data_IF_566642545256
#
_entry.id   IF_566642545256
#
_cell.length_a   1.000
_cell.length_b   1.000
_cell.length_c   1.000
_cell.angle_alpha   90.00
_cell.angle_beta   90.00
_cell.angle_gamma   90.00
#
_symmetry.space_group_name_H-M   'P 1'
#
loop_
_entity.id
_entity.type
_entity.pdbx_description
1 polymer ?
#
# COMPACT_ATOMS: atom_id res chain seq x y z
N UNK A 1 4.39 -16.49 10.90
CA UNK A 1 3.97 -16.44 9.33
C UNK A 1 3.83 -18.15 9.30
N UNK A 2 4.60 -19.23 9.26
CA UNK A 2 4.54 -20.86 9.38
C UNK A 2 2.80 -21.24 9.84
N UNK A 3 2.61 -20.69 11.26
CA UNK A 3 1.36 -21.09 11.75
C UNK A 3 -0.06 -20.50 11.18
N UNK A 4 0.16 -20.02 10.20
CA UNK A 4 -0.94 -18.86 9.63
C UNK A 4 -0.77 -19.46 8.15
N UNK A 5 0.02 -20.01 7.17
CA UNK A 5 0.44 -20.61 6.41
C UNK A 5 -0.99 -21.51 5.53
N UNK A 6 -1.30 -22.57 6.36
CA UNK A 6 -2.12 -23.79 6.36
C UNK A 6 -3.39 -23.01 6.29
N UNK A 7 -3.80 -21.73 7.22
CA UNK A 7 -4.84 -21.46 6.79
C UNK A 7 -4.95 -19.80 5.87
N UNK A 8 -4.19 -19.31 5.22
CA UNK A 8 -3.83 -18.75 4.02
C UNK A 8 -4.30 -19.71 3.07
N UNK A 9 -3.32 -20.54 2.43
CA UNK A 9 -3.63 -22.01 2.16
C UNK A 9 -5.17 -22.18 1.59
N UNK A 10 -5.67 -22.69 2.40
CA UNK A 10 -7.11 -23.05 2.68
C UNK A 10 -7.85 -22.42 2.29
N UNK A 11 -8.01 -20.52 2.98
CA UNK A 11 -8.87 -19.47 2.14
C UNK A 11 -8.40 -19.21 1.16
N UNK A 12 -7.15 -19.47 0.37
CA UNK A 12 -6.53 -19.18 -1.44
C UNK A 12 -7.83 -20.13 -2.15
N UNK A 13 -8.51 -21.07 -1.05
CA UNK A 13 -9.21 -21.84 -2.45
C UNK A 13 -10.42 -21.43 -2.78
N UNK A 14 -11.14 -20.20 -2.08
CA UNK A 14 -11.98 -20.08 -2.28
C UNK A 14 -12.02 -19.30 -3.98
N UNK A 15 -12.85 -19.53 -4.28
CA UNK A 15 -12.65 -18.34 -5.86
C UNK A 15 -14.48 -17.77 -6.47
N UNK A 16 -15.31 -17.34 -5.45
CA UNK A 16 -16.39 -16.47 -5.26
C UNK A 16 -16.14 -15.45 -4.68
N UNK A 17 -15.99 -14.15 -5.41
CA UNK A 17 -15.78 -12.67 -5.06
C UNK A 17 -16.89 -12.72 -4.56
N UNK A 18 -18.08 -12.96 -4.59
CA UNK A 18 -19.69 -12.55 -3.88
C UNK A 18 -19.51 -13.11 -2.57
N UNK A 19 -19.67 -14.10 -2.06
CA UNK A 19 -18.73 -14.74 -1.28
C UNK A 19 -17.89 -14.46 0.27
N UNK A 20 -16.82 -13.64 -1.15
CA UNK A 20 -15.89 -13.06 -0.43
C UNK A 20 -16.19 -11.47 -0.03
N UNK A 21 -17.04 -10.65 -0.49
CA UNK A 21 -17.13 -9.78 -0.38
C UNK A 21 -18.21 -9.67 1.02
N UNK A 22 -18.98 -10.60 1.50
CA UNK A 22 -19.80 -10.29 3.03
C UNK A 22 -18.77 -10.61 4.17
N UNK A 23 -17.69 -11.37 3.81
CA UNK A 23 -16.35 -11.64 4.45
C UNK A 23 -15.62 -10.87 4.54
N UNK A 24 -15.04 -10.28 3.59
CA UNK A 24 -14.34 -8.77 3.84
C UNK A 24 -15.20 -7.65 4.16
N UNK A 25 -16.26 -7.29 4.13
CA UNK A 25 -17.18 -6.58 4.65
C UNK A 25 -16.91 -6.58 6.02
N UNK A 26 -16.89 -8.18 6.77
CA UNK A 26 -17.28 -7.85 8.03
C UNK A 26 -15.52 -7.87 8.90
N UNK A 27 -14.43 -7.80 7.78
CA UNK A 27 -13.34 -8.06 8.17
C UNK A 27 -12.27 -6.78 8.01
N UNK A 28 -13.65 -5.76 7.18
CA UNK A 28 -12.91 -4.39 7.36
C UNK A 28 -13.80 -3.78 8.30
N UNK A 29 -14.95 -4.05 8.69
CA UNK A 29 -15.36 -3.69 9.86
C UNK A 29 -14.70 -3.43 11.03
N UNK A 30 -14.23 -4.82 10.93
CA UNK A 30 -13.18 -5.23 12.26
C UNK A 30 -12.12 -4.53 12.21
N UNK A 31 -11.47 -4.29 11.09
CA UNK A 31 -10.21 -3.14 11.26
C UNK A 31 -10.61 -1.99 11.12
N UNK A 32 -11.74 -1.34 10.94
CA UNK A 32 -12.23 -0.31 11.56
C UNK A 32 -12.19 -0.09 12.60
N UNK A 33 -13.23 -0.98 13.18
CA UNK A 33 -13.12 -0.92 14.87
C UNK A 33 -11.71 -1.01 15.60
N UNK A 34 -10.94 -1.46 14.84
CA UNK A 34 -9.26 -1.43 15.83
C UNK A 34 -8.80 -0.03 15.16
N UNK A 35 -9.16 0.44 14.07
CA UNK A 35 -8.64 1.82 13.60
C UNK A 35 -8.99 2.54 14.72
N UNK A 36 -10.18 3.14 14.74
CA UNK A 36 -10.75 4.12 15.89
C UNK A 36 -10.41 3.36 16.95
N UNK A 37 -9.97 3.16 17.62
CA UNK A 37 -9.25 2.19 18.69
C UNK A 37 -8.09 3.15 18.80
N UNK A 38 -6.90 2.68 17.44
CA UNK A 38 -5.69 3.23 17.15
C UNK A 38 -6.11 4.81 17.70
N UNK A 39 -6.91 5.93 17.04
CA UNK A 39 -6.94 7.03 16.57
C UNK A 39 -7.57 7.41 18.41
N UNK A 40 -8.10 6.68 18.81
CA UNK A 40 -8.30 7.25 20.43
C UNK A 40 -7.53 7.18 21.15
N UNK A 41 -6.12 6.23 21.03
CA UNK A 41 -4.85 5.92 21.57
C UNK A 41 -4.13 7.18 21.18
N UNK A 42 -3.88 7.42 19.91
CA UNK A 42 -3.29 8.62 19.50
C UNK A 42 -3.46 10.16 19.89
N UNK A 43 -4.89 10.07 20.16
CA UNK A 43 -5.19 11.25 20.24
C UNK A 43 -5.46 11.78 21.77
N UNK A 44 -5.08 10.75 22.60
CA UNK A 44 -5.19 10.60 24.16
C UNK A 44 -4.02 11.74 24.67
N UNK A 45 -2.76 11.64 23.96
CA UNK A 45 -1.68 12.36 23.94
C UNK A 45 -1.01 12.81 22.56
N UNK A 46 -2.09 13.27 22.28
CA UNK A 46 -1.29 14.46 20.92
C UNK A 46 0.04 15.49 21.16
N UNK A 47 1.03 14.53 21.39
CA UNK A 47 2.57 15.19 20.93
C UNK A 47 2.46 16.68 20.05
N UNK A 48 3.28 17.52 20.99
CA UNK A 48 3.80 19.34 20.24
C UNK A 48 4.30 19.28 19.03
N UNK A 49 3.94 19.58 18.38
CA UNK A 49 3.60 19.76 16.87
C UNK A 49 5.30 21.14 16.88
N UNK A 50 5.77 21.29 17.79
CA UNK A 50 7.02 21.98 18.16
C UNK A 50 8.35 21.49 18.17
N UNK A 51 8.44 20.24 18.86
CA UNK A 51 9.12 19.23 18.57
C UNK A 51 9.28 18.67 17.69
N UNK A 52 8.72 18.68 16.46
CA UNK A 52 9.32 17.93 15.30
C UNK A 52 9.78 18.66 14.51
N UNK A 53 10.17 18.26 12.98
CA UNK A 53 11.53 18.62 12.09
C UNK A 53 9.56 19.22 11.34
N UNK A 54 10.15 20.76 11.06
CA UNK A 54 9.22 21.41 9.64
C UNK A 54 9.53 20.26 8.39
N UNK A 55 10.43 19.81 7.87
CA UNK A 55 10.85 19.10 6.47
C UNK A 55 11.43 18.58 7.10
N UNK A 56 11.53 17.35 6.69
CA UNK A 56 12.24 15.66 6.60
C UNK A 56 13.53 16.15 5.67
N UNK A 57 14.31 14.99 5.90
CA UNK A 57 15.48 15.46 4.99
C UNK A 57 14.98 14.58 3.49
N UNK A 58 15.44 15.65 2.27
CA UNK A 58 15.44 15.18 0.91
C UNK A 58 15.74 13.74 0.33
N UNK A 59 16.25 13.05 1.55
CA UNK A 59 16.67 11.68 1.07
C UNK A 59 15.28 10.43 1.25
N UNK A 60 14.95 10.78 2.36
CA UNK A 60 13.64 10.26 2.43
C UNK A 60 12.60 10.56 1.76
N UNK A 61 12.72 11.38 0.78
CA UNK A 61 11.49 11.95 -0.29
C UNK A 61 11.38 10.29 -1.48
N UNK A 62 12.22 9.88 -1.60
CA UNK A 62 11.92 8.70 -2.86
C UNK A 62 11.77 7.27 -1.66
N UNK A 63 12.15 7.30 -0.76
CA UNK A 63 11.19 6.32 -0.27
C UNK A 63 9.70 6.41 -0.07
N UNK A 64 9.39 7.72 0.72
CA UNK A 64 8.24 8.22 0.85
C UNK A 64 7.25 8.17 -0.28
N UNK A 65 8.34 8.74 -1.44
CA UNK A 65 7.13 8.43 -2.85
C UNK A 65 6.91 6.66 -3.10
N UNK A 66 7.84 5.82 -3.05
CA UNK A 66 7.39 4.22 -3.29
C UNK A 66 6.31 4.02 -1.94
N UNK A 67 6.02 4.32 -1.07
CA UNK A 67 5.19 4.23 0.00
C UNK A 67 3.67 4.74 -0.41
N UNK A 68 3.85 6.58 -0.93
CA UNK A 68 2.63 6.60 -1.31
C UNK A 68 2.30 6.10 -2.38
N UNK A 69 2.70 5.85 -3.46
CA UNK A 69 2.56 5.54 -4.63
C UNK A 69 1.65 4.10 -4.23
N UNK A 70 2.71 2.99 -3.77
CA UNK A 70 1.93 1.49 -3.19
C UNK A 70 0.67 2.45 -2.41
N UNK A 71 0.31 3.04 -1.91
CA UNK A 71 -1.02 2.92 -0.67
C UNK A 71 -2.23 3.40 -1.65
N UNK A 72 -1.66 4.14 -2.74
CA UNK A 72 -2.92 4.40 -4.00
C UNK A 72 -3.20 3.20 -4.98
N UNK A 73 -2.22 2.32 -4.99
CA UNK A 73 -1.99 1.29 -5.82
C UNK A 73 -3.66 0.08 -5.90
N UNK A 74 -4.29 0.23 -6.52
CA UNK A 74 -5.85 -0.87 -7.12
C UNK A 74 -5.67 -0.73 -8.15
N UNK A 75 -5.26 -0.85 -9.50
CA UNK A 75 -5.45 -0.83 -10.75
C UNK A 75 -5.58 -1.84 -10.91
N UNK A 76 -4.86 -2.84 -10.42
CA UNK A 76 -5.02 -4.61 -10.85
C UNK A 76 -6.51 -5.33 -10.15
N UNK A 77 -7.31 -4.77 -9.54
CA UNK A 77 -8.58 -4.75 -8.74
C UNK A 77 -9.40 -4.05 -9.81
N UNK A 78 -9.29 -3.45 -10.10
CA UNK A 78 -10.19 -2.01 -10.74
C UNK A 78 -11.39 -2.95 -12.31
N UNK A 79 -11.15 -3.56 -12.91
CA UNK A 79 -11.30 -4.01 -13.86
C UNK A 79 -12.34 -5.54 -13.27
N UNK A 80 -12.00 -6.46 -13.29
CA UNK A 80 -12.23 -7.39 -11.93
C UNK A 80 -13.29 -6.87 -11.11
N UNK A 81 -13.46 -5.89 -10.66
CA UNK A 81 -14.58 -5.16 -9.64
C UNK A 81 -15.61 -4.47 -10.57
N UNK A 82 -15.13 -3.53 -11.77
CA UNK A 82 -15.53 -3.13 -12.46
C UNK A 82 -17.30 -4.22 -13.20
N UNK A 83 -16.44 -5.30 -13.98
CA UNK A 83 -17.17 -6.35 -14.02
C UNK A 83 -18.26 -7.24 -13.17
N UNK A 84 -17.99 -6.55 -12.13
CA UNK A 84 -18.92 -7.54 -11.11
C UNK A 84 -19.88 -6.55 -9.93
N UNK A 85 -19.86 -5.45 -10.89
CA UNK A 85 -21.11 -4.53 -10.41
C UNK A 85 -22.09 -4.74 -11.09
N UNK A 86 -23.15 -4.79 -10.18
CA UNK A 86 -24.70 -4.52 -10.86
C UNK A 86 -24.51 -3.59 -12.22
N UNK A 87 -24.41 -2.31 -11.30
CA UNK A 87 -24.38 -1.23 -12.41
C UNK A 87 -22.89 -0.90 -12.95
N UNK A 88 -22.00 -1.38 -13.68
CA UNK A 88 -20.92 -1.02 -13.49
C UNK A 88 -20.51 0.35 -14.32
N UNK A 89 -21.36 1.26 -15.16
CA UNK A 89 -21.49 3.01 -15.13
C UNK A 89 -21.50 3.39 -13.89
N UNK A 90 -22.09 3.09 -12.65
CA UNK A 90 -21.22 4.30 -11.73
C UNK A 90 -20.25 3.92 -10.97
N UNK A 91 -19.38 2.68 -11.50
CA UNK A 91 -18.42 2.36 -11.19
C UNK A 91 -17.41 3.79 -10.65
N UNK A 92 -17.12 4.43 -12.09
CA UNK A 92 -16.31 6.09 -11.42
C UNK A 92 -16.74 6.78 -10.32
N UNK A 93 -18.23 6.54 -9.80
CA UNK A 93 -18.47 7.79 -8.79
C UNK A 93 -18.46 6.78 -7.27
N UNK A 94 -18.25 5.35 -7.36
CA UNK A 94 -17.73 4.41 -6.28
C UNK A 94 -16.33 4.89 -6.16
N UNK A 95 -15.59 4.53 -6.90
CA UNK A 95 -14.22 4.77 -6.98
C UNK A 95 -13.69 5.95 -6.18
N UNK A 96 -14.31 7.19 -6.89
CA UNK A 96 -13.86 9.09 -7.01
C UNK A 96 -14.12 8.73 -5.05
N UNK A 97 -15.77 8.09 -4.56
CA UNK A 97 -15.58 8.21 -3.30
C UNK A 97 -15.20 7.18 -2.29
N UNK A 98 -14.63 6.26 -2.68
CA UNK A 98 -13.76 5.21 -2.13
C UNK A 98 -12.27 6.54 -1.81
N UNK A 99 -11.73 6.66 -3.26
CA UNK A 99 -10.33 7.25 -2.88
C UNK A 99 -10.72 8.37 -1.97
N UNK A 100 -11.59 9.16 -1.64
CA UNK A 100 -11.66 10.44 -0.63
C UNK A 100 -11.43 9.96 0.42
N UNK A 101 -12.58 8.63 1.05
CA UNK A 101 -12.35 8.09 1.96
C UNK A 101 -10.88 7.59 2.56
N UNK A 102 -10.56 7.07 1.79
CA UNK A 102 -8.82 6.42 2.36
C UNK A 102 -7.77 7.58 1.87
N UNK A 103 -7.81 9.12 1.21
CA UNK A 103 -7.17 10.00 1.36
C UNK A 103 -7.29 10.58 2.76
N UNK A 104 -8.55 10.66 3.24
CA UNK A 104 -8.88 11.05 4.79
C UNK A 104 -7.83 10.23 5.77
N UNK A 105 -8.40 8.96 5.30
CA UNK A 105 -7.97 8.16 6.64
C UNK A 105 -6.35 8.09 6.91
N UNK A 106 -5.82 7.70 5.35
CA UNK A 106 -4.58 8.17 5.28
C UNK A 106 -3.52 9.43 5.63
N UNK A 107 -4.64 10.79 5.18
CA UNK A 107 -3.73 11.74 5.72
C UNK A 107 -3.99 12.10 7.51
N UNK A 108 -5.04 11.76 7.99
CA UNK A 108 -5.33 11.57 9.38
C UNK A 108 -4.43 11.02 10.31
N UNK A 109 -4.16 9.38 9.83
CA UNK A 109 -3.44 8.52 10.47
C UNK A 109 -1.88 8.85 10.63
N UNK A 110 -1.71 9.31 9.30
CA UNK A 110 -0.16 9.66 9.10
C UNK A 110 0.21 10.92 10.33
N UNK A 111 -0.50 11.95 9.84
CA UNK A 111 -0.41 13.24 10.82
C UNK A 111 -0.51 13.02 12.17
N UNK A 112 -1.63 12.69 12.59
CA UNK A 112 -1.68 11.82 14.22
C UNK A 112 -0.68 11.17 14.45
N UNK A 113 -0.33 10.19 14.14
CA UNK A 113 0.55 8.93 14.19
C UNK A 113 1.83 9.34 14.30
N UNK A 114 2.33 10.25 13.50
CA UNK A 114 3.71 10.74 13.83
C UNK A 114 3.90 11.98 14.53
N UNK A 115 2.97 12.88 15.04
CA UNK A 115 2.73 13.40 15.47
C UNK A 115 3.24 13.04 17.58
N UNK A 116 2.18 11.89 17.57
CA UNK A 116 2.59 11.13 18.38
C UNK A 116 3.43 10.31 19.21
N UNK A 117 4.15 9.75 18.11
CA UNK A 117 5.51 8.82 18.12
C UNK A 117 6.50 9.66 17.36
N UNK A 118 6.60 10.37 16.39
CA UNK A 118 7.98 10.98 16.37
C UNK A 118 8.62 9.93 15.81
N UNK A 119 10.08 10.66 15.31
CA UNK A 119 10.91 9.26 14.68
C UNK A 119 10.91 8.07 15.67
N UNK A 120 10.10 7.93 16.28
CA UNK A 120 10.29 6.55 17.37
C UNK A 120 9.10 5.40 16.56
N UNK A 121 8.52 5.77 15.18
CA UNK A 121 7.03 5.19 14.71
C UNK A 121 7.74 3.89 14.11
N UNK A 122 7.23 2.90 13.67
CA UNK A 122 7.45 1.45 13.24
C UNK A 122 6.69 1.74 11.90
N UNK A 123 6.99 0.55 11.03
CA UNK A 123 6.56 0.29 10.05
C UNK A 123 5.22 -0.06 9.79
N UNK A 124 4.65 -0.27 10.76
CA UNK A 124 3.11 -0.23 11.01
C UNK A 124 2.67 0.13 12.38
N UNK A 125 1.73 0.92 12.66
CA UNK A 125 1.17 1.92 13.93
C UNK A 125 0.89 0.45 14.67
N UNK A 126 0.06 -0.11 14.18
CA UNK A 126 -0.07 -1.36 15.45
C UNK A 126 1.05 -1.99 16.15
N UNK A 127 2.55 -1.73 15.92
CA UNK A 127 3.59 -2.30 16.58
C UNK A 127 4.10 -1.12 17.69
N UNK A 128 3.52 -0.35 17.38
CA UNK A 128 3.85 1.12 18.46
C UNK A 128 2.61 0.80 19.49
N UNK A 129 1.75 0.55 18.99
CA UNK A 129 0.93 0.09 20.76
C UNK A 129 1.79 -0.58 21.65
N UNK A 130 1.35 -0.49 22.82
CA UNK A 130 2.06 -1.25 24.28
C UNK A 130 1.22 -2.55 24.42
N UNK A 131 1.81 -3.78 25.12
CA UNK A 131 1.30 -4.62 25.07
C UNK A 131 0.41 -5.06 26.59
N UNK A 132 0.47 -4.08 27.62
CA UNK A 132 0.32 -4.11 28.60
C UNK A 132 -1.29 -3.88 28.98
N UNK A 133 -1.98 -3.89 28.15
CA UNK A 133 -3.28 -3.75 27.74
C UNK A 133 -3.84 -4.47 27.14
N UNK A 134 -4.93 -5.33 27.57
CA UNK A 134 -5.70 -6.22 26.85
C UNK A 134 -6.27 -6.02 25.60
N UNK A 135 -6.75 -4.52 26.26
CA UNK A 135 -7.34 -3.98 24.77
C UNK A 135 -6.96 -3.56 23.74
N UNK A 136 -5.19 -3.28 24.15
CA UNK A 136 -4.07 -3.24 23.05
C UNK A 136 -3.99 -4.49 21.56
N UNK A 137 -4.00 -5.57 22.62
CA UNK A 137 -3.81 -7.24 22.31
C UNK A 137 -5.08 -7.57 20.97
N UNK A 138 -6.20 -7.14 22.10
CA UNK A 138 -7.03 -7.08 21.03
C UNK A 138 -7.51 -6.67 19.75
N UNK A 139 -6.88 -5.47 19.56
CA UNK A 139 -7.14 -4.72 18.75
C UNK A 139 -6.00 -5.32 17.44
N UNK A 140 -4.60 -5.27 17.93
CA UNK A 140 -3.83 -5.93 17.11
C UNK A 140 -4.43 -7.16 16.54
N UNK A 141 -5.08 -8.53 17.38
CA UNK A 141 -5.61 -9.91 16.84
C UNK A 141 -6.95 -9.25 15.86
N UNK A 142 -7.31 -8.48 16.15
CA UNK A 142 -8.77 -8.10 15.23
C UNK A 142 -8.20 -7.08 13.79
N UNK A 143 -6.95 -6.47 13.84
CA UNK A 143 -6.85 -5.77 13.29
C UNK A 143 -6.14 -7.05 11.95
N UNK A 144 -4.87 -7.58 12.43
CA UNK A 144 -4.36 -8.87 11.81
C UNK A 144 -5.22 -9.97 11.01
N UNK A 145 -6.22 -10.11 11.91
CA UNK A 145 -7.80 -11.11 11.12
C UNK A 145 -7.81 -10.38 10.11
N UNK A 146 -8.46 -9.19 10.08
CA UNK A 146 -8.91 -8.84 8.85
C UNK A 146 -7.94 -7.84 7.82
N UNK A 147 -7.02 -8.39 8.19
CA UNK A 147 -5.60 -8.20 7.26
C UNK A 147 -5.42 -9.37 6.20
N UNK A 148 -5.94 -10.62 7.30
CA UNK A 148 -5.49 -12.23 6.94
C UNK A 148 -7.12 -12.34 5.73
N UNK A 149 -8.13 -11.72 5.93
CA UNK A 149 -9.54 -11.64 5.24
C UNK A 149 -8.88 -10.70 4.26
N UNK A 150 -8.41 -10.18 3.88
CA UNK A 150 -7.86 -9.17 2.89
C UNK A 150 -6.82 -9.49 1.61
N UNK A 151 -5.86 -10.07 2.34
CA UNK A 151 -4.84 -11.31 1.75
C UNK A 151 -5.63 -12.05 0.47
N UNK A 152 -6.69 -12.94 0.81
CA UNK A 152 -7.39 -13.57 0.24
C UNK A 152 -7.73 -13.03 -1.03
N UNK A 153 -8.95 -11.60 -0.77
CA UNK A 153 -9.55 -10.88 -1.92
C UNK A 153 -8.42 -10.66 -2.71
N UNK A 154 -7.46 -9.86 -2.28
CA UNK A 154 -6.29 -9.55 -3.40
C UNK A 154 -5.22 -10.47 -3.74
N UNK A 155 -5.29 -11.41 -3.16
CA UNK A 155 -4.73 -12.66 -4.06
C UNK A 155 -5.58 -13.35 -5.32
N UNK A 156 -7.09 -13.28 -5.17
CA UNK A 156 -7.95 -13.25 -6.49
C UNK A 156 -7.34 -12.54 -7.71
N UNK A 157 -6.86 -11.55 -7.83
CA UNK A 157 -6.63 -10.88 -9.02
C UNK A 157 -5.61 -11.76 -9.73
N UNK A 158 -3.93 -11.81 -9.10
CA UNK A 158 -2.89 -12.42 -9.26
C UNK A 158 -3.57 -14.31 -10.01
N UNK A 159 -4.33 -14.28 -9.34
CA UNK A 159 -5.23 -16.06 -9.38
C UNK A 159 -5.77 -16.11 -10.85
N UNK A 160 -6.66 -15.02 -10.49
CA UNK A 160 -7.57 -14.82 -11.94
C UNK A 160 -6.32 -14.69 -13.22
N UNK A 161 -5.03 -13.88 -13.17
CA UNK A 161 -4.37 -13.91 -14.32
C UNK A 161 -3.63 -15.03 -14.88
N UNK A 162 -2.61 -15.34 -13.54
CA UNK A 162 -1.63 -16.27 -13.80
C UNK A 162 -1.94 -17.60 -14.21
N UNK A 163 -3.40 -18.09 -13.74
CA UNK A 163 -3.92 -19.76 -13.55
C UNK A 163 -4.01 -20.25 -15.09
N UNK A 164 -5.08 -19.26 -15.51
CA UNK A 164 -6.08 -19.83 -16.62
C UNK A 164 -4.95 -19.80 -18.23
N UNK A 165 -3.99 -19.33 -18.29
CA UNK A 165 -2.99 -19.35 -19.33
C UNK A 165 -1.95 -20.84 -19.28
N UNK A 166 -1.80 -21.13 -17.90
CA UNK A 166 -1.10 -22.35 -17.66
C UNK A 166 -1.47 -23.69 -17.60
N UNK A 167 -3.22 -23.46 -17.16
CA UNK A 167 -3.97 -24.83 -17.11
C UNK A 167 -4.70 -25.01 -18.34
N UNK A 168 -4.57 -23.94 -18.84
CA UNK A 168 -4.43 -24.57 -20.72
C UNK A 168 -3.72 -24.99 -21.23
N UNK A 169 -2.93 -25.29 -20.82
CA UNK A 169 -1.42 -26.06 -21.13
C UNK A 169 -2.20 -28.02 -20.22
N UNK A 170 -2.60 -28.30 -19.70
CA UNK A 170 -2.58 -29.21 -18.81
C UNK A 170 -3.70 -29.90 -19.00
N UNK A 171 -4.05 -31.26 -18.94
CA UNK A 171 -4.68 -32.48 -19.14
C UNK A 171 -6.53 -32.06 -18.29
N UNK A 172 -7.19 -32.21 -18.56
CA UNK A 172 -8.57 -32.13 -17.80
C UNK A 172 -8.81 -32.98 -16.48
N UNK A 173 -8.28 -34.14 -16.51
CA UNK A 173 -7.83 -34.83 -15.15
C UNK A 173 -7.35 -33.82 -14.47
N UNK A 174 -6.36 -33.85 -14.81
CA UNK A 174 -5.22 -33.13 -13.82
C UNK A 174 -5.28 -31.22 -13.46
N UNK A 175 -6.23 -30.51 -14.23
CA UNK A 175 -6.52 -29.27 -13.91
C UNK A 175 -7.05 -28.71 -12.59
N UNK A 176 -7.87 -29.45 -12.02
CA UNK A 176 -7.81 -29.03 -10.24
C UNK A 176 -6.89 -29.25 -9.61
N UNK A 177 -6.43 -30.32 -9.16
CA UNK A 177 -5.51 -30.23 -8.79
C UNK A 177 -3.63 -29.89 -8.88
N UNK A 178 -3.83 -29.62 -10.19
CA UNK A 178 -2.65 -28.47 -10.31
C UNK A 178 -3.15 -26.80 -10.37
N UNK A 179 -4.15 -26.50 -10.39
CA UNK A 179 -5.10 -25.04 -9.83
C UNK A 179 -4.51 -24.58 -8.66
N UNK A 180 -4.65 -25.86 -7.82
CA UNK A 180 -4.60 -25.51 -6.12
C UNK A 180 -3.01 -25.74 -5.60
N UNK A 181 -2.63 -26.68 -6.25
CA UNK A 181 -1.27 -26.66 -6.33
C UNK A 181 -0.08 -25.22 -6.50
N UNK A 182 -0.92 -24.66 -7.78
CA UNK A 182 0.32 -22.88 -7.82
C UNK A 182 -0.46 -22.47 -7.23
N UNK A 183 -1.71 -22.35 -6.69
CA UNK A 183 -2.53 -21.39 -5.57
C UNK A 183 -1.30 -21.26 -4.41
N UNK A 184 -1.44 -22.90 -3.99
CA UNK A 184 -0.49 -22.80 -2.66
C UNK A 184 1.25 -22.74 -2.69
N UNK A 185 1.46 -22.85 -3.79
CA UNK A 185 3.15 -22.41 -4.21
C UNK A 185 2.60 -20.48 -4.25
N UNK A 186 1.76 -20.51 -4.87
CA UNK A 186 1.86 -18.47 -4.82
C UNK A 186 1.57 -17.92 -3.26
N UNK A 187 0.90 -18.61 -2.33
CA UNK A 187 0.79 -18.55 -1.08
C UNK A 187 2.25 -18.68 -0.71
N UNK A 188 2.91 -19.61 -0.87
CA UNK A 188 3.98 -20.30 -0.36
C UNK A 188 5.27 -19.24 -0.50
N UNK A 189 5.20 -18.66 -2.07
CA UNK A 189 6.08 -17.48 -1.95
C UNK A 189 5.81 -16.28 -1.61
N UNK A 190 4.89 -16.00 -1.04
CA UNK A 190 4.42 -14.70 -0.41
C UNK A 190 4.58 -14.90 0.99
N UNK A 191 5.10 -16.37 1.58
CA UNK A 191 5.16 -16.03 2.56
C UNK A 191 6.82 -16.30 2.33
N UNK A 192 7.28 -16.70 1.85
CA UNK A 192 9.38 -16.67 1.83
C UNK A 192 9.50 -15.26 1.62
N UNK A 193 8.66 -14.40 0.86
CA UNK A 193 9.18 -12.90 0.75
C UNK A 193 8.96 -12.51 2.20
N UNK A 194 7.66 -12.58 2.52
CA UNK A 194 7.44 -11.71 4.48
C UNK A 194 8.85 -12.35 5.47
N UNK A 195 9.34 -13.63 5.10
CA UNK A 195 10.34 -14.13 6.04
C UNK A 195 11.89 -13.78 5.47
N UNK A 196 12.23 -13.52 4.88
CA UNK A 196 13.38 -13.15 3.93
C UNK A 196 13.54 -11.52 4.00
N UNK A 197 12.43 -10.94 4.05
CA UNK A 197 12.29 -9.22 4.53
C UNK A 197 11.39 -8.54 5.52
N UNK A 198 11.78 -9.11 6.91
CA UNK A 198 10.74 -8.29 7.83
C UNK A 198 10.54 -6.92 8.11
N UNK A 199 10.99 -6.20 7.04
CA UNK A 199 10.74 -4.65 6.83
C UNK A 199 9.52 -4.21 5.97
N UNK A 200 8.20 -4.12 6.82
CA UNK A 200 7.43 -4.01 5.67
C UNK A 200 7.63 -2.25 5.37
N UNK A 201 7.75 -1.76 5.97
CA UNK A 201 7.97 -0.13 5.44
C UNK A 201 8.86 -0.50 4.36
N UNK A 202 10.14 -0.79 3.92
CA UNK A 202 10.77 -1.26 3.05
C UNK A 202 10.31 -1.87 2.37
N UNK A 203 9.64 -2.96 1.97
CA UNK A 203 9.03 -3.82 1.24
C UNK A 203 7.56 -2.93 0.08
N UNK A 204 7.35 -2.19 0.82
CA UNK A 204 6.21 -1.45 0.66
C UNK A 204 6.66 -0.15 -0.16
N UNK A 205 7.71 0.42 0.05
CA UNK A 205 8.18 1.20 -0.44
C UNK A 205 8.76 0.45 -2.09
N UNK A 206 9.98 -0.30 -1.86
CA UNK A 206 10.26 -0.93 -2.94
C UNK A 206 9.56 -1.51 -4.15
N UNK A 207 8.19 -1.99 -3.49
CA UNK A 207 6.75 -2.68 -4.51
C UNK A 207 6.44 -1.38 -4.84
N UNK A 208 5.95 -0.34 -4.15
CA UNK A 208 5.04 0.90 -4.80
C UNK A 208 6.77 1.24 -5.93
N UNK A 209 7.80 1.94 -5.20
CA UNK A 209 8.85 2.06 -6.35
C UNK A 209 9.01 1.84 -7.82
N UNK A 210 8.96 0.31 -7.86
CA UNK A 210 9.35 -0.67 -8.66
C UNK A 210 8.06 -0.76 -9.42
N UNK A 211 7.10 -1.55 -9.31
CA UNK A 211 5.79 -1.84 -9.89
C UNK A 211 4.74 -1.50 -9.88
N UNK A 212 4.29 -0.22 -8.58
CA UNK A 212 3.73 0.25 -8.90
C UNK A 212 3.40 1.67 -9.56
N UNK A 213 4.58 2.23 -9.55
CA UNK A 213 5.67 3.54 -10.38
C UNK A 213 5.14 3.14 -11.54
N UNK A 214 5.23 1.73 -12.36
CA UNK A 214 5.59 1.49 -13.38
C UNK A 214 3.72 1.19 -14.32
N UNK A 215 2.81 0.66 -13.40
CA UNK A 215 1.89 0.31 -13.12
C UNK A 215 0.79 1.38 -13.58
N UNK A 216 0.76 2.45 -12.98
CA UNK A 216 0.28 3.56 -12.31
C UNK A 216 0.17 4.44 -13.10
N UNK A 217 1.53 4.82 -13.01
CA UNK A 217 2.12 6.39 -13.80
C UNK A 217 2.64 6.06 -15.24
N UNK A 218 3.61 5.06 -15.38
CA UNK A 218 4.18 4.58 -16.83
C UNK A 218 3.21 4.04 -17.88
N UNK A 219 2.70 2.85 -17.74
CA UNK A 219 1.84 2.25 -18.51
C UNK A 219 0.63 2.85 -18.93
N UNK A 220 -0.27 3.40 -18.54
CA UNK A 220 -1.85 4.24 -18.94
C UNK A 220 -1.51 5.28 -19.60
N UNK A 221 -0.13 6.61 -19.47
CA UNK A 221 -0.27 7.21 -20.58
C UNK A 221 0.59 6.81 -21.35
N UNK A 222 1.17 5.85 -21.33
CA UNK A 222 2.00 5.56 -22.70
C UNK A 222 0.89 4.54 -23.49
N UNK A 223 0.08 3.80 -23.13
CA UNK A 223 -1.25 3.22 -23.73
C UNK A 223 -1.86 4.39 -24.17
N UNK A 224 -2.09 5.18 -23.82
CA UNK A 224 -3.37 6.56 -24.61
C UNK A 224 -2.16 7.41 -25.50
N UNK A 225 -0.92 8.00 -25.13
CA UNK A 225 -0.48 7.96 -26.48
C UNK A 225 -0.36 7.18 -27.47
N UNK A 226 0.00 5.78 -27.23
CA UNK A 226 0.24 4.91 -28.26
C UNK A 226 -1.15 4.67 -29.30
N UNK A 227 -2.46 4.57 -28.63
CA UNK A 227 -3.76 4.70 -29.09
C UNK A 227 -3.63 6.20 -29.89
N UNK A 228 -3.63 7.48 -29.22
CA UNK A 228 -3.63 8.53 -29.81
C UNK A 228 -2.65 8.78 -31.50
N UNK A 229 -1.41 8.21 -31.44
CA UNK A 229 -1.00 8.28 -32.48
C UNK A 229 -1.23 7.07 -33.32
N UNK A 230 -1.70 5.81 -33.00
CA UNK A 230 -2.47 5.15 -34.25
C UNK A 230 -3.53 5.60 -34.89
N UNK A 231 -4.31 6.41 -34.02
CA UNK A 231 -5.67 7.21 -34.47
C UNK A 231 -4.68 8.33 -35.76
N UNK A 232 -4.33 8.82 -35.22
CA UNK A 232 -3.60 9.66 -36.38
C UNK A 232 -3.07 9.31 -37.42
N UNK A 233 -2.65 7.72 -37.29
CA UNK A 233 -1.49 7.36 -38.13
C UNK A 233 -2.37 6.53 -39.26
N UNK A 234 -3.90 6.11 -38.74
CA UNK A 234 -4.73 5.33 -39.23
C UNK A 234 -5.70 6.16 -39.48
N UNK A 235 -5.85 7.47 -40.39
CA UNK A 235 -7.05 8.75 -41.43
C UNK A 235 -7.09 7.28 -42.38
N UNK A 236 -7.78 6.34 -41.88
CA UNK A 236 -9.14 5.94 -42.88
C UNK A 236 -10.26 6.34 -42.80
N UNK A 237 -10.89 6.59 -44.27
CA UNK A 237 -12.17 7.49 -44.48
C UNK A 237 -13.49 7.00 -43.73
N UNK A 238 -13.38 6.03 -43.07
CA UNK A 238 -15.00 5.32 -42.04
C UNK A 238 -14.77 5.74 -40.76
N UNK A 239 -14.00 6.57 -40.48
CA UNK A 239 -13.68 7.22 -38.60
C UNK A 239 -14.42 8.28 -38.59
N UNK A 240 -14.71 9.16 -39.63
CA UNK A 240 -15.13 10.42 -39.49
C UNK A 240 -16.49 10.56 -39.54
N UNK A 241 -17.00 9.11 -38.76
CA UNK A 241 -18.50 9.75 -38.10
C UNK A 241 -18.80 10.43 -36.42
N UNK A 242 -17.41 10.30 -36.07
CA UNK A 242 -17.42 10.64 -34.82
C UNK A 242 -17.19 11.86 -34.38
N UNK A 243 -18.13 12.42 -34.35
CA UNK A 243 -17.26 14.09 -34.13
C UNK A 243 -16.90 15.15 -32.77
N UNK A 244 -16.00 14.07 -32.19
CA UNK A 244 -15.61 14.76 -31.00
C UNK A 244 -13.95 14.17 -31.01
N UNK A 245 -13.74 13.66 -31.82
CA UNK A 245 -11.72 13.51 -32.06
C UNK A 245 -11.32 14.89 -33.11
N UNK A 246 -10.59 15.53 -32.42
CA UNK A 246 -10.05 16.63 -33.49
C UNK A 246 -8.48 15.65 -33.80
N UNK A 247 -8.04 15.78 -35.04
CA UNK A 247 -6.67 15.01 -35.47
C UNK A 247 -5.77 15.52 -34.82
N UNK A 248 -5.75 16.78 -34.21
CA UNK A 248 -4.65 17.50 -33.43
C UNK A 248 -4.38 16.79 -32.29
N UNK A 249 -2.99 16.01 -32.25
CA UNK A 249 -2.54 15.72 -30.91
C UNK A 249 -2.32 16.93 -29.60
N UNK A 250 -3.46 17.28 -28.77
CA UNK A 250 -3.54 18.53 -28.45
C UNK A 250 -1.90 18.51 -27.45
N UNK A 251 -1.28 19.36 -27.92
CA UNK A 251 0.07 19.79 -27.03
C UNK A 251 -0.30 19.38 -25.22
N UNK A 252 -1.20 19.89 -24.87
CA UNK A 252 -1.17 19.66 -23.41
C UNK A 252 -1.40 18.60 -23.02
N UNK A 253 -2.28 17.09 -23.64
CA UNK A 253 -2.49 16.14 -23.48
C UNK A 253 -1.23 15.38 -23.35
N UNK A 254 -0.05 15.77 -24.72
CA UNK A 254 0.92 15.04 -25.02
C UNK A 254 1.89 15.43 -23.75
N UNK A 255 1.84 16.64 -23.53
CA UNK A 255 2.47 17.53 -22.22
C UNK A 255 2.66 16.93 -20.72
N UNK A 256 0.90 16.61 -20.72
CA UNK A 256 0.63 15.73 -19.29
C UNK A 256 1.04 14.60 -19.52
N UNK A 257 0.98 14.05 -19.96
CA UNK A 257 1.55 12.53 -20.31
C UNK A 257 2.96 12.48 -19.85
N UNK A 258 3.34 12.48 -20.79
CA UNK A 258 5.17 13.10 -20.57
C UNK A 258 5.66 13.23 -19.27
N UNK A 259 4.71 14.17 -18.74
CA UNK A 259 5.46 14.89 -17.53
C UNK A 259 4.70 14.04 -16.24
N UNK A 260 3.79 12.94 -16.36
CA UNK A 260 3.46 11.72 -15.64
C UNK A 260 3.99 10.53 -15.75
N UNK A 261 4.59 9.79 -17.21
CA UNK A 261 5.66 9.05 -17.42
C UNK A 261 7.25 9.74 -16.90
N UNK A 262 7.48 11.27 -16.90
CA UNK A 262 8.64 11.08 -16.22
C UNK A 262 8.81 11.24 -14.57
N UNK A 263 7.52 11.29 -14.11
CA UNK A 263 7.59 12.01 -12.52
C UNK A 263 7.50 10.03 -12.18
N UNK A 264 6.82 9.10 -13.04
CA UNK A 264 7.05 7.58 -12.57
C UNK A 264 8.67 7.08 -12.71
N UNK A 265 8.90 7.29 -13.81
CA UNK A 265 10.49 7.15 -14.55
C UNK A 265 11.59 7.54 -13.25
N UNK A 266 11.08 8.54 -12.99
CA UNK A 266 12.15 9.39 -11.40
C UNK A 266 12.06 8.44 -10.66
N UNK A 267 10.39 8.43 -9.97
CA UNK A 267 10.04 7.62 -8.98
C UNK A 267 10.66 6.50 -8.99
N UNK A 268 10.27 5.55 -9.69
CA UNK A 268 11.00 4.82 -9.55
C UNK A 268 12.21 4.12 -9.97
N UNK A 269 13.10 4.83 -10.78
CA UNK A 269 14.48 4.89 -10.48
C UNK A 269 15.37 5.11 -8.95
N UNK A 270 14.96 6.64 -8.62
CA UNK A 270 15.38 7.32 -6.79
C UNK A 270 14.72 5.84 -6.07
N UNK A 271 12.94 5.57 -5.87
CA UNK A 271 12.95 5.04 -5.03
C UNK A 271 13.31 4.15 -5.03
N UNK A 272 13.50 2.87 -5.80
CA UNK A 272 14.48 1.72 -6.49
C UNK A 272 15.61 1.70 -5.61
N UNK A 273 16.45 2.88 -6.13
CA UNK A 273 17.45 3.05 -5.32
C UNK A 273 18.45 3.61 -3.56
N UNK A 274 16.78 4.08 -3.27
CA UNK A 274 16.92 4.40 -2.18
C UNK A 274 16.61 3.31 -0.90
N UNK A 275 15.49 2.22 -1.47
CA UNK A 275 14.66 0.96 -1.05
C UNK A 275 16.12 0.11 -1.55
N UNK A 276 16.68 -0.34 -2.18
CA UNK A 276 17.93 -1.28 -1.80
C UNK A 276 19.09 -0.43 -1.18
N UNK A 277 19.22 0.80 -1.31
CA UNK A 277 20.52 1.59 -0.37
C UNK A 277 19.88 1.12 1.25
N UNK A 278 18.20 1.15 1.56
CA UNK A 278 18.31 0.92 2.97
C UNK A 278 18.11 -1.03 3.32
N UNK A 279 18.17 -1.41 2.22
CA UNK A 279 18.41 -3.20 2.51
C UNK A 279 19.80 -3.44 2.63
N UNK A 280 20.18 -3.08 2.08
CA UNK A 280 22.09 -3.20 1.98
C UNK A 280 23.02 -2.95 2.86
N UNK A 281 22.46 -1.61 2.88
CA UNK A 281 23.41 -0.77 4.35
C UNK A 281 22.45 0.01 4.87
N UNK A 282 21.62 -0.48 5.93
CA UNK A 282 20.61 -0.22 6.52
C UNK A 282 21.21 1.23 7.57
N UNK A 283 20.57 2.73 7.23
CA UNK A 283 21.07 3.19 7.95
C UNK A 283 21.77 3.53 9.55
N UNK A 284 22.52 3.96 9.81
CA UNK A 284 23.00 3.83 11.52
C UNK A 284 22.19 5.03 12.01
N UNK A 285 20.98 4.90 12.91
CA UNK A 285 20.43 5.86 13.25
C UNK A 285 21.36 6.68 14.30
N UNK A 286 22.41 6.39 14.38
CA UNK A 286 23.75 6.71 15.28
C UNK A 286 24.33 8.36 14.77
N UNK A 287 24.28 7.82 13.38
CA UNK A 287 25.35 9.23 12.55
C UNK A 287 24.35 10.22 12.41
N UNK A 288 23.10 10.27 12.81
CA UNK A 288 22.00 11.76 12.46
C UNK A 288 22.10 12.23 13.75
N UNK A 289 22.47 11.44 15.40
CA UNK A 289 22.57 12.31 16.46
C UNK A 289 23.67 12.99 16.92
N UNK A 290 24.98 13.05 15.88
CA UNK A 290 26.19 13.47 16.77
C UNK A 290 26.33 15.00 15.91
N UNK A 291 25.07 16.04 15.16
CA UNK A 291 24.53 17.46 14.93
C UNK A 291 23.67 17.65 15.97
N UNK A 292 23.42 17.16 16.70
CA UNK A 292 22.45 17.41 18.14
C UNK A 292 22.81 17.54 19.29
N UNK A 293 23.82 18.35 19.40
CA UNK A 293 24.27 18.00 21.00
C UNK A 293 23.03 18.77 21.65
N UNK A 294 22.17 18.02 22.51
CA UNK A 294 20.99 18.01 23.04
C UNK A 294 22.07 18.01 24.49
N UNK A 295 21.84 19.43 25.21
CA UNK A 295 22.39 19.22 26.69
C UNK A 295 20.78 19.10 27.32
N UNK A 296 21.13 18.26 27.95
CA UNK A 296 20.31 17.08 29.48
C UNK A 296 19.45 18.21 30.25
N UNK A 297 18.61 18.85 30.56
CA UNK A 297 18.41 19.91 31.80
C UNK A 297 18.73 18.80 32.91
N UNK A 298 19.42 19.33 33.69
CA UNK A 298 20.20 18.32 35.28
C UNK A 298 18.18 18.54 35.71
N UNK A 299 18.08 17.19 36.63
CA UNK A 299 16.85 17.30 37.67
C UNK A 299 17.27 17.78 38.63
N UNK A 300 16.60 19.33 38.79
CA UNK A 300 17.11 20.28 40.06
C UNK A 300 16.18 19.43 41.11
N UNK A 301 17.00 19.30 42.00
CA UNK A 301 17.00 18.66 43.47
C UNK A 301 15.81 18.16 44.51
N UNK A 302 15.58 17.39 44.52
CA UNK A 302 14.36 16.81 45.49
C UNK A 302 14.99 17.65 46.86
N UNK A 303 14.43 18.21 47.54
CA UNK A 303 14.94 19.14 48.97
C UNK A 303 15.30 17.27 49.93
N UNK A 304 16.33 17.35 50.59
CA UNK A 304 16.54 16.31 51.86
C UNK A 304 15.67 16.70 52.68
N UNK A 305 15.13 15.71 53.43
CA UNK A 305 14.72 15.17 54.25
C UNK A 305 15.52 15.35 56.11
N UNK A 306 15.64 15.80 56.84
CA UNK A 306 16.01 16.11 58.09
C UNK A 306 15.90 15.28 58.68
N UNK A 307 16.74 14.33 59.42
CA UNK A 307 16.39 13.53 60.60
C UNK A 307 16.01 14.04 61.96
N UNK A 308 15.09 13.70 62.35
CA UNK A 308 14.26 14.24 63.46
C UNK A 308 14.72 13.40 64.80
N UNK A 309 15.47 13.03 65.47
CA UNK A 309 15.64 12.15 67.05
C UNK A 309 15.32 10.90 67.00
#
# INVERSE_FOLDING_TARGET
MLFLLPLLVMMSFIRDLRNMAVLSALANTAMAISLIFIFTYITSDVGDPGRLPFVSSWRKFPFFFGTAIFAFEGIGVVLPLENQMKEPARFPQALNVGMGVVIVLYVSLATLGYLHFGDDIKGSITLNLPHDSWTNQLVKVLYSLGVCVSFVVQFFVPADILLPPILARVTDSWKRPFELLLRALLVCLTCVMAVLVPRLDVVISLVGAFSSSALALVFPPLVELLLLSSASSSASPLLSLHPSLSPSLPLSVLAKDLTIVLIGILGFLTGTYATLEEIIAPGDQTLYNDNATWTTPTPTGLPTATPTH
#
